data_IF_136556469699
#
_entry.id   IF_136556469699
#
_cell.length_a   1.000
_cell.length_b   1.000
_cell.length_c   1.000
_cell.angle_alpha   90.00
_cell.angle_beta   90.00
_cell.angle_gamma   90.00
#
_symmetry.space_group_name_H-M   'P 1'
#
loop_
_entity.id
_entity.type
_entity.pdbx_description
1 polymer ?
#
# COMPACT_ATOMS: atom_id res chain seq x y z
N UNK A 1 31.99 -7.34 -2.05
CA UNK A 1 32.19 -8.30 -0.74
C UNK A 1 30.72 -8.47 -0.45
N UNK A 2 29.92 -9.88 -0.27
CA UNK A 2 28.73 -9.56 0.34
C UNK A 2 29.49 -9.93 1.83
N UNK A 3 28.27 -9.36 2.88
CA UNK A 3 28.32 -9.48 4.71
C UNK A 3 27.38 -10.64 4.88
N UNK A 4 28.15 -11.65 5.85
CA UNK A 4 27.17 -12.40 6.79
C UNK A 4 25.89 -11.52 7.26
N UNK A 5 26.01 -10.63 7.28
CA UNK A 5 24.65 -9.38 7.93
C UNK A 5 24.13 -9.23 7.00
N UNK A 6 24.31 -9.12 5.40
CA UNK A 6 23.49 -8.77 3.88
C UNK A 6 22.10 -9.47 4.30
N UNK A 7 20.95 -8.75 4.31
CA UNK A 7 19.61 -9.12 4.72
C UNK A 7 18.90 -9.68 3.30
N UNK A 8 18.47 -10.57 2.98
CA UNK A 8 18.35 -11.58 2.01
C UNK A 8 16.62 -11.95 2.05
N UNK A 9 16.06 -11.54 0.96
CA UNK A 9 14.73 -11.94 0.81
C UNK A 9 14.71 -13.58 0.42
N UNK A 10 13.95 -14.73 0.88
CA UNK A 10 13.97 -15.63 1.30
C UNK A 10 12.69 -16.47 0.22
N UNK A 11 11.63 -16.00 0.51
CA UNK A 11 10.27 -15.35 -0.24
C UNK A 11 9.20 -14.87 -0.34
N UNK A 12 8.20 -14.50 -0.70
CA UNK A 12 7.24 -14.02 -0.79
C UNK A 12 5.66 -14.19 -1.71
N UNK A 13 4.84 -13.91 -0.71
CA UNK A 13 3.86 -14.36 -1.39
C UNK A 13 2.22 -13.08 -0.82
N UNK A 14 1.21 -13.13 -2.23
CA UNK A 14 0.10 -12.33 -1.63
C UNK A 14 -0.96 -13.07 -1.87
N UNK A 15 -1.71 -12.25 -1.00
CA UNK A 15 -3.42 -12.32 -1.82
C UNK A 15 -3.70 -11.84 -3.23
N UNK A 16 -4.89 -12.47 -3.74
CA UNK A 16 -5.47 -11.50 -4.80
C UNK A 16 -5.36 -9.81 -4.29
N UNK A 17 -5.69 -9.11 -4.69
CA UNK A 17 -6.32 -7.55 -4.64
C UNK A 17 -7.15 -7.50 -4.85
N UNK A 18 -8.46 -7.36 -4.49
CA UNK A 18 -10.10 -7.63 -4.77
C UNK A 18 -10.69 -5.81 -4.42
N UNK A 19 -11.10 -5.26 -5.02
CA UNK A 19 -11.82 -3.86 -4.86
C UNK A 19 -12.20 -4.38 -3.75
N UNK A 20 -12.67 -3.24 -3.13
CA UNK A 20 -13.65 -2.68 -2.24
C UNK A 20 -15.16 -2.80 -2.35
N UNK A 21 -15.63 -3.30 -0.84
CA UNK A 21 -17.10 -3.48 -0.99
C UNK A 21 -17.76 -4.85 -2.22
N UNK A 22 -16.52 -5.61 -2.40
CA UNK A 22 -16.80 -6.32 -3.52
C UNK A 22 -16.57 -8.11 -2.51
N UNK A 23 -15.84 -9.05 -3.08
CA UNK A 23 -15.56 -10.45 -2.66
C UNK A 23 -14.99 -10.48 -0.97
N UNK A 24 -13.86 -9.57 -0.57
CA UNK A 24 -13.58 -9.33 0.69
C UNK A 24 -13.95 -8.24 1.72
N UNK A 25 -15.39 -7.68 1.02
CA UNK A 25 -15.87 -6.56 2.43
C UNK A 25 -16.12 -7.64 3.85
N UNK A 26 -16.29 -8.86 3.25
CA UNK A 26 -16.47 -9.31 5.14
C UNK A 26 -15.77 -10.07 5.57
N UNK A 27 -14.28 -10.20 4.97
CA UNK A 27 -12.87 -11.07 5.41
C UNK A 27 -12.27 -9.88 6.33
N UNK A 28 -11.81 -10.00 7.68
CA UNK A 28 -11.39 -9.34 8.38
C UNK A 28 -9.65 -9.46 8.26
N UNK A 29 -9.20 -8.10 7.92
CA UNK A 29 -7.90 -8.01 7.74
C UNK A 29 -7.06 -8.56 8.18
N UNK A 30 -7.05 -8.94 9.37
CA UNK A 30 -6.12 -10.00 10.09
C UNK A 30 -6.11 -11.51 9.42
N UNK A 31 -7.36 -11.86 9.30
CA UNK A 31 -7.39 -12.81 8.00
C UNK A 31 -6.65 -13.00 6.78
N UNK A 32 -6.74 -11.81 5.99
CA UNK A 32 -6.13 -11.66 5.03
C UNK A 32 -4.79 -12.07 5.27
N UNK A 33 -3.91 -11.24 6.35
CA UNK A 33 -2.59 -11.52 6.77
C UNK A 33 -2.24 -12.51 7.08
N UNK A 34 -3.22 -13.24 8.09
CA UNK A 34 -2.89 -14.99 8.33
C UNK A 34 -3.05 -15.46 6.79
N UNK A 35 -3.47 -15.52 5.73
CA UNK A 35 -3.68 -16.22 4.92
C UNK A 35 -2.35 -16.05 4.03
N UNK A 36 -1.99 -14.43 4.31
CA UNK A 36 -0.66 -14.62 3.39
C UNK A 36 0.40 -15.05 4.41
N UNK A 37 0.92 -14.84 5.67
CA UNK A 37 2.03 -15.39 6.26
C UNK A 37 1.76 -16.63 6.86
N UNK A 38 0.69 -17.46 6.57
CA UNK A 38 0.93 -19.13 6.32
C UNK A 38 1.07 -19.51 5.01
N UNK A 39 1.06 -19.28 4.01
CA UNK A 39 1.30 -19.72 2.84
C UNK A 39 3.23 -19.15 2.44
N UNK A 40 3.59 -17.95 3.13
CA UNK A 40 4.85 -17.86 3.29
C UNK A 40 5.23 -19.03 3.78
N UNK A 41 5.32 -19.23 5.46
CA UNK A 41 5.98 -20.47 5.49
C UNK A 41 5.86 -21.57 5.31
N UNK A 42 4.43 -21.71 4.37
CA UNK A 42 4.63 -22.67 3.95
C UNK A 42 5.32 -23.10 2.43
N UNK A 43 5.35 -21.99 2.32
CA UNK A 43 6.62 -21.90 0.75
C UNK A 43 7.45 -21.91 0.59
N UNK A 44 7.95 -21.10 1.93
CA UNK A 44 9.65 -21.24 2.19
C UNK A 44 10.18 -22.53 2.75
N UNK A 45 9.26 -23.25 3.29
CA UNK A 45 9.22 -24.44 4.33
C UNK A 45 9.76 -23.72 5.72
N UNK A 46 9.49 -22.92 6.30
CA UNK A 46 10.05 -22.09 7.27
C UNK A 46 9.70 -23.01 8.69
N UNK A 47 11.05 -23.40 9.30
CA UNK A 47 10.72 -23.71 11.22
C UNK A 47 9.81 -22.50 11.72
N UNK A 48 9.30 -22.46 11.75
CA UNK A 48 8.47 -21.24 12.63
C UNK A 48 8.91 -20.83 14.48
N UNK A 49 9.72 -22.00 14.51
CA UNK A 49 10.64 -21.73 15.87
C UNK A 49 11.70 -20.87 15.91
N UNK A 50 12.13 -21.12 14.62
CA UNK A 50 13.48 -19.63 14.28
C UNK A 50 12.96 -18.51 13.89
N UNK A 51 11.94 -17.95 13.70
CA UNK A 51 11.30 -16.76 13.58
C UNK A 51 11.62 -15.95 15.10
N UNK A 52 11.88 -14.46 14.81
CA UNK A 52 12.65 -13.38 15.53
C UNK A 52 11.34 -12.67 15.82
N UNK A 53 10.53 -11.94 14.85
CA UNK A 53 9.58 -11.73 14.52
C UNK A 53 8.54 -11.02 14.00
N UNK A 54 7.39 -11.02 13.82
CA UNK A 54 6.51 -10.81 12.57
C UNK A 54 6.41 -9.30 12.91
N UNK A 55 6.48 -8.25 11.82
CA UNK A 55 6.43 -6.84 11.41
C UNK A 55 5.11 -7.07 10.26
N UNK A 56 3.91 -6.26 11.05
CA UNK A 56 2.85 -6.09 9.72
C UNK A 56 2.57 -4.71 9.52
N UNK A 57 2.83 -3.65 8.70
CA UNK A 57 2.33 -3.06 7.79
C UNK A 57 0.54 -2.72 8.03
N UNK A 58 -0.23 -1.85 8.33
CA UNK A 58 -1.59 -2.28 8.49
C UNK A 58 -2.07 -0.05 8.78
N UNK A 59 -3.02 0.33 8.30
CA UNK A 59 -3.32 1.70 8.19
C UNK A 59 -5.00 2.12 9.10
N UNK A 60 -5.65 0.86 8.76
CA UNK A 60 -6.75 0.86 8.78
C UNK A 60 -7.10 0.79 10.50
N UNK A 61 -6.32 0.00 10.80
CA UNK A 61 -5.86 -0.24 12.79
C UNK A 61 -7.54 -0.79 13.00
N UNK A 62 -7.95 -2.00 13.06
CA UNK A 62 -9.37 -1.94 13.59
C UNK A 62 -9.45 -2.40 14.80
N UNK A 63 -9.99 -2.03 15.45
CA UNK A 63 -10.34 -1.87 17.20
C UNK A 63 -10.50 -2.75 17.98
N UNK A 64 -10.65 -4.12 17.38
CA UNK A 64 -10.73 -5.48 17.70
C UNK A 64 -9.33 -6.46 17.44
N UNK A 65 -8.32 -5.85 16.61
CA UNK A 65 -6.48 -6.30 16.31
C UNK A 65 -6.27 -4.79 16.25
N UNK A 66 -6.05 -3.98 17.44
CA UNK A 66 -5.14 -2.83 17.59
C UNK A 66 -3.60 -2.99 17.33
N UNK A 67 -2.88 -4.39 17.60
CA UNK A 67 -1.82 -5.09 17.43
C UNK A 67 -1.92 -5.97 16.34
N UNK A 68 -2.53 -5.99 15.21
CA UNK A 68 -2.99 -6.58 13.91
C UNK A 68 -1.50 -7.38 13.67
N UNK A 69 -0.58 -7.26 13.73
CA UNK A 69 0.18 -8.25 13.25
C UNK A 69 0.57 -9.48 14.87
N UNK A 70 0.57 -8.81 15.61
CA UNK A 70 0.15 -10.02 16.61
C UNK A 70 -0.79 -10.69 16.35
N UNK A 71 -2.15 -10.37 16.00
CA UNK A 71 -3.38 -11.44 15.92
C UNK A 71 -2.50 -12.53 14.79
N UNK A 72 -2.46 -11.51 13.34
CA UNK A 72 -1.68 -12.61 12.36
C UNK A 72 -1.06 -13.56 12.58
N UNK A 73 0.41 -13.16 13.63
CA UNK A 73 1.14 -14.08 14.08
C UNK A 73 0.83 -15.53 14.83
N UNK A 74 -0.26 -15.14 15.76
CA UNK A 74 -0.51 -16.00 16.65
C UNK A 74 -1.70 -17.12 15.32
N UNK A 75 -2.62 -16.68 14.80
CA UNK A 75 -3.45 -17.08 14.01
C UNK A 75 -2.91 -18.44 12.56
N UNK A 76 -1.71 -17.50 12.04
CA UNK A 76 -0.63 -18.05 11.10
C UNK A 76 0.20 -19.26 12.31
N UNK A 77 0.00 -19.50 12.90
CA UNK A 77 0.69 -20.86 14.14
C UNK A 77 1.86 -20.38 14.18
N UNK A 78 2.58 -18.60 14.90
CA UNK A 78 3.84 -18.68 15.23
C UNK A 78 4.21 -18.58 16.76
N UNK A 79 4.85 -19.25 17.26
CA UNK A 79 4.65 -19.54 18.45
C UNK A 79 4.77 -18.00 19.51
N UNK A 80 3.40 -18.33 20.47
CA UNK A 80 3.24 -17.02 21.48
C UNK A 80 4.64 -16.75 22.23
N UNK A 81 5.68 -17.35 22.20
CA UNK A 81 7.13 -16.48 22.61
C UNK A 81 7.66 -15.20 21.51
N UNK A 82 7.43 -15.66 20.50
CA UNK A 82 7.56 -14.40 19.50
C UNK A 82 6.64 -13.22 19.31
N UNK A 83 7.74 -12.12 19.76
CA UNK A 83 6.75 -10.81 19.59
C UNK A 83 6.55 -10.83 17.87
N UNK A 84 5.47 -9.90 18.34
CA UNK A 84 4.95 -9.16 16.85
C UNK A 84 4.56 -7.26 17.11
N UNK A 85 4.88 -6.65 16.10
CA UNK A 85 4.36 -5.22 15.87
C UNK A 85 3.67 -4.94 14.47
N UNK A 86 2.91 -4.00 14.45
CA UNK A 86 2.56 -3.13 13.39
C UNK A 86 2.87 -1.69 13.21
N UNK A 87 3.40 -1.56 12.24
CA UNK A 87 4.07 -0.02 11.34
C UNK A 87 3.21 0.84 10.89
N UNK A 88 2.86 1.98 10.90
CA UNK A 88 2.25 2.56 10.18
C UNK A 88 3.26 3.86 9.26
N UNK A 89 2.86 3.85 8.23
CA UNK A 89 3.58 4.64 7.20
C UNK A 89 2.81 5.07 5.68
N UNK A 90 1.44 5.37 6.37
CA UNK A 90 0.42 5.46 5.48
C UNK A 90 0.50 4.39 3.94
N UNK A 91 0.86 4.46 2.71
CA UNK A 91 0.72 3.85 1.67
C UNK A 91 2.41 3.22 1.35
N UNK A 92 3.06 3.99 2.67
CA UNK A 92 4.43 2.62 2.83
C UNK A 92 4.54 1.85 4.12
N UNK A 93 3.32 1.47 4.32
CA UNK A 93 3.80 0.66 5.95
C UNK A 93 4.51 -0.40 5.59
N UNK A 94 3.69 -1.10 4.51
CA UNK A 94 4.32 -3.11 4.16
C UNK A 94 5.80 -2.43 3.75
N UNK A 95 6.33 -1.38 3.29
CA UNK A 95 7.85 -1.19 3.12
C UNK A 95 8.41 -0.53 4.20
N UNK A 96 7.67 -0.06 5.35
CA UNK A 96 8.15 0.14 6.37
C UNK A 96 8.32 -1.35 7.22
N UNK A 97 7.53 -1.92 7.14
CA UNK A 97 8.11 -3.01 7.67
C UNK A 97 9.38 -4.17 7.64
N UNK A 98 9.23 -4.37 5.86
CA UNK A 98 10.98 -5.11 5.40
C UNK A 98 11.97 -3.52 5.69
N UNK A 99 11.65 -2.81 5.74
CA UNK A 99 13.31 -1.73 6.40
C UNK A 99 12.97 -1.66 7.70
N UNK A 100 12.07 -1.89 8.72
CA UNK A 100 12.45 -2.10 10.03
C UNK A 100 12.82 -3.76 10.46
N UNK A 101 12.40 -4.70 9.43
CA UNK A 101 13.04 -5.95 9.53
C UNK A 101 14.58 -5.77 9.09
N UNK A 102 14.72 -5.17 7.98
CA UNK A 102 16.06 -4.70 7.30
C UNK A 102 17.27 -4.34 8.51
N UNK A 103 16.65 -3.26 9.28
CA UNK A 103 17.59 -2.33 10.22
C UNK A 103 17.97 -3.41 11.27
N UNK A 104 16.74 -4.02 12.04
CA UNK A 104 17.06 -5.18 13.07
C UNK A 104 17.73 -6.31 12.48
N UNK A 105 18.06 -7.21 11.22
CA UNK A 105 18.99 -8.39 11.02
C UNK A 105 19.93 -7.47 10.48
N UNK A 106 20.49 -6.12 10.12
CA UNK A 106 21.53 -5.48 9.92
C UNK A 106 22.57 -4.92 11.01
N UNK A 107 22.13 -4.92 11.94
CA UNK A 107 22.24 -4.46 13.55
C UNK A 107 22.97 -5.92 14.16
N UNK A 108 22.31 -7.01 14.12
CA UNK A 108 22.44 -8.19 14.93
C UNK A 108 21.56 -8.13 15.70
N UNK A 109 20.45 -7.79 15.76
CA UNK A 109 19.30 -8.03 17.30
C UNK A 109 18.42 -9.15 16.55
N UNK A 110 18.53 -9.53 15.37
CA UNK A 110 17.75 -10.47 14.70
C UNK A 110 18.08 -11.19 13.50
N UNK A 111 17.54 -12.04 13.38
CA UNK A 111 18.16 -13.32 11.95
C UNK A 111 16.89 -13.46 11.04
N UNK A 112 15.84 -13.59 11.77
CA UNK A 112 14.22 -14.38 10.92
C UNK A 112 13.32 -13.50 11.22
N UNK A 113 12.86 -12.60 10.04
CA UNK A 113 11.96 -11.67 10.31
C UNK A 113 10.65 -11.81 9.43
N UNK A 114 9.50 -12.10 9.49
CA UNK A 114 8.25 -12.26 8.91
C UNK A 114 7.76 -10.50 8.53
N UNK A 115 7.65 -10.29 7.11
CA UNK A 115 7.64 -8.28 7.06
C UNK A 115 6.58 -8.88 6.06
N UNK A 116 5.69 -7.47 6.16
CA UNK A 116 4.37 -7.49 5.36
C UNK A 116 3.59 -6.55 5.64
N UNK A 117 2.45 -6.76 5.34
CA UNK A 117 1.30 -6.10 5.19
C UNK A 117 -0.20 -6.24 4.94
N UNK A 118 -1.07 -5.68 5.94
CA UNK A 118 -2.40 -6.01 5.03
C UNK A 118 -3.37 -4.97 5.36
N UNK A 119 -4.26 -4.81 4.36
CA UNK A 119 -5.35 -3.96 4.55
C UNK A 119 -6.91 -4.34 3.98
N UNK A 120 -7.61 -3.83 4.70
CA UNK A 120 -9.29 -4.17 4.12
C UNK A 120 -9.78 -2.83 4.16
N UNK A 121 -9.85 -1.97 3.57
CA UNK A 121 -10.76 -0.61 2.91
C UNK A 121 -12.09 -0.64 3.09
N UNK A 122 -12.60 -2.12 2.61
CA UNK A 122 -14.18 -2.00 2.81
C UNK A 122 -14.39 -2.30 4.39
N UNK A 123 -13.85 -2.92 5.38
CA UNK A 123 -13.96 -2.23 6.63
C UNK A 123 -13.49 -1.38 7.31
N UNK A 124 -13.35 -0.36 6.65
CA UNK A 124 -12.81 0.95 7.01
C UNK A 124 -14.52 1.37 8.07
N UNK A 125 -14.34 2.04 9.28
CA UNK A 125 -14.97 2.00 9.72
C UNK A 125 -15.86 3.22 10.12
N UNK A 126 -17.45 3.61 10.46
CA UNK A 126 -17.65 4.53 10.20
C UNK A 126 -17.70 5.67 11.99
N UNK A 127 -16.66 7.07 12.16
CA UNK A 127 -16.28 7.71 13.54
C UNK A 127 -17.59 8.41 13.67
N UNK A 128 -17.97 7.50 14.77
CA UNK A 128 -19.55 8.24 15.66
C UNK A 128 -18.83 9.79 16.12
N UNK A 129 -19.64 10.94 16.34
CA UNK A 129 -19.10 12.00 16.80
C UNK A 129 -18.46 11.60 18.68
N UNK A 130 -18.13 12.60 19.48
CA UNK A 130 -18.29 12.29 20.70
C UNK A 130 -19.24 12.48 22.10
N UNK A 131 -20.18 13.54 21.22
CA UNK A 131 -21.45 13.52 21.96
C UNK A 131 -22.28 12.38 21.04
N UNK A 132 -22.37 12.03 20.45
CA UNK A 132 -23.46 10.70 19.96
C UNK A 132 -22.55 9.47 20.87
N UNK A 133 -21.75 8.76 21.07
CA UNK A 133 -20.64 8.04 21.75
C UNK A 133 -21.11 7.98 23.28
N UNK A 134 -21.27 9.59 23.79
CA UNK A 134 -21.92 9.92 24.86
C UNK A 134 -23.44 9.49 25.55
N UNK A 135 -24.13 9.66 24.59
CA UNK A 135 -25.60 9.41 24.35
C UNK A 135 -25.73 8.43 24.00
N UNK A 136 -24.80 7.07 23.43
CA UNK A 136 -24.97 5.68 23.61
C UNK A 136 -24.85 5.16 24.77
N UNK A 137 -23.25 5.78 25.89
CA UNK A 137 -23.14 5.37 27.29
C UNK A 137 -23.97 5.93 27.72
N UNK A 138 -24.71 6.91 27.97
CA UNK A 138 -25.94 7.59 28.90
C UNK A 138 -27.10 6.17 28.87
N UNK A 139 -27.43 5.95 27.47
CA UNK A 139 -28.40 4.48 27.22
C UNK A 139 -28.30 3.49 27.72
N UNK A 140 -26.79 2.83 27.77
CA UNK A 140 -26.01 1.74 28.17
C UNK A 140 -26.36 1.53 29.46
N UNK A 141 -25.80 2.34 30.33
CA UNK A 141 -25.35 2.85 31.38
C UNK A 141 -26.79 2.94 32.42
N UNK A 142 -28.07 3.28 31.68
CA UNK A 142 -29.43 3.76 32.24
C UNK A 142 -30.07 2.57 32.70
N UNK A 143 -30.16 2.69 34.13
CA UNK A 143 -30.81 1.18 34.65
C UNK A 143 -31.96 1.70 35.69
N UNK A 144 -32.73 2.29 34.59
CA UNK A 144 -34.56 2.60 35.03
C UNK A 144 -35.06 2.91 33.56
N UNK A 145 -36.17 2.87 33.33
CA UNK A 145 -37.44 3.04 32.09
C UNK A 145 -36.87 5.01 31.55
N UNK A 146 -37.18 5.32 33.00
CA UNK A 146 -36.78 7.11 32.91
C UNK A 146 -35.80 7.27 32.17
N UNK A 147 -34.97 6.73 32.55
CA UNK A 147 -33.44 7.27 32.55
C UNK A 147 -32.98 6.73 31.31
N UNK A 148 -33.86 5.93 30.48
CA UNK A 148 -33.30 4.90 28.86
C UNK A 148 -34.29 6.53 28.20
N UNK A 149 -35.40 6.28 28.44
CA UNK A 149 -36.25 7.47 27.81
C UNK A 149 -35.52 8.85 27.54
N UNK A 150 -34.96 9.17 28.81
CA UNK A 150 -34.09 10.64 28.85
C UNK A 150 -33.14 10.48 27.95
N UNK A 151 -32.13 9.61 27.70
CA UNK A 151 -31.02 9.03 26.98
C UNK A 151 -31.13 9.31 25.27
N UNK A 152 -32.38 8.09 25.05
CA UNK A 152 -33.24 8.27 23.98
C UNK A 152 -33.68 9.90 23.02
N UNK A 153 -34.30 10.68 24.75
CA UNK A 153 -34.79 11.79 23.77
C UNK A 153 -33.60 12.96 23.99
N UNK A 154 -32.64 12.61 24.13
CA UNK A 154 -31.02 13.32 24.40
C UNK A 154 -30.59 13.05 22.48
N UNK A 155 -30.55 11.53 22.44
CA UNK A 155 -30.57 10.95 20.72
C UNK A 155 -31.04 11.51 19.90
N UNK A 156 -32.73 12.16 20.34
CA UNK A 156 -33.62 12.48 19.45
C UNK A 156 -34.08 13.85 19.14
N UNK A 157 -33.74 14.96 20.59
CA UNK A 157 -32.80 16.27 20.65
C UNK A 157 -31.52 16.49 19.83
N UNK A 158 -30.66 15.95 19.42
CA UNK A 158 -29.82 16.16 18.35
C UNK A 158 -30.08 16.28 16.96
N UNK A 159 -30.43 17.40 17.04
CA UNK A 159 -30.30 18.61 16.49
C UNK A 159 -30.39 18.30 14.58
N UNK A 160 -31.43 17.06 14.29
CA UNK A 160 -31.22 16.83 12.70
C UNK A 160 -31.18 18.50 11.79
N UNK A 161 -31.19 18.97 12.26
CA UNK A 161 -31.63 20.78 11.88
C UNK A 161 -29.99 21.34 11.34
N UNK A 162 -29.10 20.78 12.65
CA UNK A 162 -27.51 21.01 12.79
C UNK A 162 -26.94 20.10 11.81
N UNK A 163 -27.16 18.94 11.63
CA UNK A 163 -27.06 17.71 10.52
C UNK A 163 -27.31 18.53 9.17
N UNK A 164 -27.83 19.46 8.84
CA UNK A 164 -28.22 19.79 7.70
C UNK A 164 -27.32 21.22 7.34
N UNK A 165 -27.03 21.66 8.53
CA UNK A 165 -26.63 23.12 7.92
C UNK A 165 -24.94 22.66 8.18
N UNK A 166 -24.92 21.83 9.04
CA UNK A 166 -22.78 21.67 8.74
C UNK A 166 -22.45 21.07 8.02
N UNK A 167 -23.48 20.57 6.70
CA UNK A 167 -22.84 19.85 5.46
C UNK A 167 -22.16 20.98 4.72
N UNK A 168 -21.43 22.23 5.31
CA UNK A 168 -20.93 23.27 3.93
C UNK A 168 -19.86 24.07 4.82
N UNK A 169 -19.41 23.32 5.82
CA UNK A 169 -17.63 23.96 6.54
C UNK A 169 -16.95 22.57 5.99
N UNK A 170 -16.40 22.93 5.10
CA UNK A 170 -15.03 21.85 5.24
C UNK A 170 -13.86 22.46 5.94
N UNK A 171 -14.11 22.16 7.26
CA UNK A 171 -12.68 21.84 8.09
C UNK A 171 -12.22 20.15 8.95
N UNK A 172 -11.61 19.72 8.79
CA UNK A 172 -10.91 18.63 9.27
C UNK A 172 -11.03 18.71 10.94
N UNK A 173 -10.62 19.49 11.21
CA UNK A 173 -10.59 19.65 12.51
C UNK A 173 -11.83 20.25 13.45
N UNK A 174 -12.98 20.86 12.80
CA UNK A 174 -14.31 21.14 13.73
C UNK A 174 -15.08 19.72 13.76
N UNK A 175 -15.09 19.08 14.92
CA UNK A 175 -15.98 18.20 14.74
C UNK A 175 -17.41 18.86 14.92
N UNK A 176 -18.28 18.48 14.15
CA UNK A 176 -19.85 18.60 13.88
C UNK A 176 -20.69 17.84 14.98
N UNK A 177 -21.11 18.41 15.98
CA UNK A 177 -22.08 17.41 17.40
C UNK A 177 -22.87 15.72 16.61
N UNK A 178 -22.71 15.68 15.51
CA UNK A 178 -23.64 14.80 15.22
C UNK A 178 -23.50 13.90 14.04
N UNK A 179 -22.67 14.28 13.05
CA UNK A 179 -22.21 13.61 11.59
C UNK A 179 -21.61 12.60 11.72
N UNK A 180 -21.77 11.57 11.51
CA UNK A 180 -20.90 10.19 11.19
C UNK A 180 -19.80 10.41 9.97
N UNK A 181 -18.00 10.48 10.71
CA UNK A 181 -17.15 10.04 9.68
C UNK A 181 -16.83 9.36 9.43
N UNK A 182 -16.66 9.56 7.56
CA UNK A 182 -16.35 7.90 7.24
C UNK A 182 -14.84 8.11 7.27
N UNK A 183 -14.20 6.80 8.01
CA UNK A 183 -12.58 6.47 8.27
C UNK A 183 -11.95 6.84 6.66
N UNK A 184 -12.26 6.15 5.80
CA UNK A 184 -11.91 6.19 4.55
C UNK A 184 -11.36 7.15 4.15
N UNK A 185 -12.48 8.27 3.86
CA UNK A 185 -12.66 9.45 3.11
C UNK A 185 -11.46 10.14 4.13
N UNK A 186 -11.24 10.31 5.45
CA UNK A 186 -10.56 11.09 6.20
C UNK A 186 -8.91 10.51 5.96
N UNK A 187 -8.72 9.51 5.91
CA UNK A 187 -7.69 8.53 5.68
C UNK A 187 -6.93 8.86 4.24
N UNK A 188 -8.09 9.05 3.06
CA UNK A 188 -7.74 9.43 2.03
C UNK A 188 -7.43 11.38 2.09
N UNK A 189 -7.73 11.87 3.11
CA UNK A 189 -7.95 13.79 3.24
C UNK A 189 -6.42 13.44 3.84
N UNK A 190 -5.68 14.64 3.41
CA UNK A 190 -4.44 15.06 4.11
C UNK A 190 -5.06 15.98 5.01
N UNK A 191 -4.58 15.69 6.34
CA UNK A 191 -5.31 16.70 7.15
C UNK A 191 -4.41 17.65 7.64
N UNK A 192 -3.26 18.08 7.00
CA UNK A 192 -2.11 19.21 7.26
C UNK A 192 -2.99 20.35 6.34
N UNK A 193 -3.11 20.01 4.80
CA UNK A 193 -3.68 20.54 3.54
C UNK A 193 -4.95 20.96 3.46
N UNK A 194 -5.86 19.78 4.33
CA UNK A 194 -6.89 19.71 4.36
C UNK A 194 -7.53 18.94 2.60
N UNK A 195 -6.87 18.92 1.86
CA UNK A 195 -7.27 18.40 0.61
C UNK A 195 -7.11 16.92 0.30
N UNK A 196 -7.78 16.16 -0.51
CA UNK A 196 -7.90 14.36 -0.50
C UNK A 196 -6.81 14.46 -1.75
N UNK A 197 -6.60 12.82 -1.65
CA UNK A 197 -5.12 12.59 -2.47
C UNK A 197 -5.29 12.48 -3.77
N UNK A 198 -6.74 12.24 -4.64
CA UNK A 198 -6.72 12.59 -6.17
C UNK A 198 -6.96 13.88 -6.23
N UNK A 199 -7.17 15.28 -5.45
CA UNK A 199 -6.66 16.48 -5.66
C UNK A 199 -4.78 16.78 -5.49
N UNK A 200 -4.33 16.34 -4.82
CA UNK A 200 -2.91 15.77 -5.10
C UNK A 200 -2.54 16.03 -6.30
N UNK A 201 -3.03 15.17 -6.79
CA UNK A 201 -2.91 14.19 -8.09
C UNK A 201 -3.35 15.45 -9.11
N UNK A 202 -4.27 16.27 -9.52
CA UNK A 202 -4.51 17.17 -10.02
C UNK A 202 -3.61 18.26 -10.15
N UNK A 203 -3.07 18.36 -9.11
CA UNK A 203 -2.49 19.26 -8.59
C UNK A 203 -0.81 19.18 -9.81
N UNK A 204 -0.41 17.98 -9.57
CA UNK A 204 0.31 17.59 -10.33
C UNK A 204 0.20 17.64 -11.79
N UNK A 205 -0.98 16.47 -12.14
CA UNK A 205 -1.39 17.30 -13.48
C UNK A 205 -0.86 18.03 -14.13
N UNK A 206 -1.79 19.41 -13.58
CA UNK A 206 -1.99 21.01 -13.96
C UNK A 206 -0.31 20.76 -14.02
N UNK A 207 0.53 21.34 -13.11
CA UNK A 207 1.85 21.51 -12.61
C UNK A 207 2.80 21.09 -13.65
N UNK A 208 2.90 20.07 -14.30
CA UNK A 208 3.61 18.97 -15.22
C UNK A 208 3.16 18.94 -16.58
N UNK A 209 1.77 19.79 -16.51
CA UNK A 209 1.41 19.84 -18.45
C UNK A 209 0.87 18.12 -18.75
N UNK A 210 0.18 17.56 -17.37
CA UNK A 210 -0.47 16.14 -18.10
C UNK A 210 -2.07 16.38 -19.17
N UNK A 211 -1.96 15.78 -19.98
CA UNK A 211 -3.17 15.38 -20.17
C UNK A 211 -3.91 14.55 -19.85
N UNK A 212 -5.06 14.47 -19.76
CA UNK A 212 -6.49 13.76 -19.61
C UNK A 212 -6.34 12.42 -20.77
N UNK A 213 -5.51 12.58 -21.90
CA UNK A 213 -5.30 11.57 -22.75
C UNK A 213 -3.78 10.87 -22.13
N UNK A 214 -2.69 11.51 -22.20
CA UNK A 214 -1.60 10.91 -21.46
C UNK A 214 -2.35 9.71 -20.40
N UNK A 215 -2.26 10.30 -19.41
CA UNK A 215 -3.15 9.42 -18.19
C UNK A 215 -4.12 8.33 -18.42
N UNK A 216 -4.56 8.46 -19.72
CA UNK A 216 -6.19 7.40 -20.26
C UNK A 216 -5.15 6.64 -20.93
N UNK A 217 -4.04 6.99 -21.46
CA UNK A 217 -3.05 5.87 -21.92
C UNK A 217 -2.34 5.13 -21.53
N UNK A 218 -1.45 5.84 -20.33
CA UNK A 218 -1.20 4.99 -19.21
C UNK A 218 -1.92 4.06 -18.10
N UNK A 219 -3.10 4.15 -18.12
CA UNK A 219 -3.97 3.45 -17.47
C UNK A 219 -4.06 2.42 -18.53
N UNK A 220 -4.69 2.64 -19.37
CA UNK A 220 -4.58 1.38 -20.32
C UNK A 220 -3.79 0.43 -20.49
N UNK A 221 -2.61 1.00 -20.79
CA UNK A 221 -1.58 -0.03 -20.43
C UNK A 221 -1.35 -0.81 -19.08
N UNK A 222 -1.82 -0.28 -18.26
CA UNK A 222 -1.76 -0.76 -16.91
C UNK A 222 -2.29 -2.18 -16.77
N UNK A 223 -3.96 -1.70 -17.25
CA UNK A 223 -4.73 -3.02 -17.32
C UNK A 223 -4.17 -4.39 -18.88
N UNK A 224 -3.62 -3.46 -19.69
CA UNK A 224 -3.42 -4.51 -20.68
C UNK A 224 -2.40 -5.09 -19.99
N UNK A 225 -1.27 -4.86 -19.53
CA UNK A 225 -0.04 -5.26 -18.79
C UNK A 225 -0.30 -6.56 -17.48
N UNK A 226 -1.91 -6.23 -17.14
CA UNK A 226 -1.85 -7.22 -15.89
C UNK A 226 -2.72 -8.23 -16.69
N UNK A 227 -3.37 -7.92 -17.55
CA UNK A 227 -4.33 -8.87 -18.07
C UNK A 227 -3.42 -9.98 -18.73
N UNK A 228 -2.28 -9.60 -19.32
CA UNK A 228 -1.44 -10.17 -20.26
C UNK A 228 -0.20 -11.19 -18.79
N UNK A 229 -0.13 -10.68 -17.89
CA UNK A 229 0.44 -11.25 -16.81
C UNK A 229 -0.79 -12.47 -16.22
N UNK A 230 -1.70 -11.96 -16.13
CA UNK A 230 -3.10 -13.14 -15.51
C UNK A 230 -2.88 -14.48 -16.55
N UNK A 231 -3.01 -13.93 -18.08
CA UNK A 231 -3.25 -15.12 -18.67
C UNK A 231 -2.09 -16.11 -19.26
N UNK A 232 -0.66 -15.32 -18.80
CA UNK A 232 0.44 -16.10 -19.04
C UNK A 232 0.41 -16.98 -17.89
N UNK A 233 -0.35 -17.02 -16.52
CA UNK A 233 -0.04 -17.42 -15.28
C UNK A 233 0.99 -16.95 -14.45
N UNK A 234 1.63 -15.75 -14.69
CA UNK A 234 2.61 -14.80 -14.07
C UNK A 234 1.98 -14.23 -12.32
N UNK A 235 1.08 -14.01 -12.53
CA UNK A 235 0.31 -13.94 -11.67
C UNK A 235 0.36 -15.00 -10.26
N UNK A 236 -0.10 -16.22 -11.02
CA UNK A 236 -0.35 -16.75 -9.85
C UNK A 236 0.93 -17.56 -9.12
N UNK A 237 2.16 -17.04 -9.75
CA UNK A 237 3.14 -17.37 -9.15
C UNK A 237 3.40 -17.12 -7.71
N UNK A 238 3.33 -15.49 -7.48
CA UNK A 238 3.33 -14.87 -6.00
C UNK A 238 1.77 -15.15 -5.46
N UNK A 239 0.92 -15.27 -5.99
CA UNK A 239 -0.89 -15.31 -5.08
C UNK A 239 -1.32 -16.54 -4.48
N UNK A 240 -1.41 -16.86 -3.56
CA UNK A 240 -1.78 -17.47 -2.71
C UNK A 240 -3.68 -17.05 -2.78
N UNK A 241 -4.46 -18.53 -3.03
CA UNK A 241 -5.91 -18.56 -2.82
C UNK A 241 -6.43 -18.20 -1.64
N UNK A 242 -7.66 -17.12 -1.53
CA UNK A 242 -8.30 -16.77 -0.09
C UNK A 242 -9.82 -17.60 -0.11
N UNK A 243 -9.92 -18.54 1.17
CA UNK A 243 -11.11 -18.81 0.89
C UNK A 243 -12.12 -18.60 1.82
N UNK A 244 -12.97 -18.46 1.59
CA UNK A 244 -14.56 -17.47 1.90
C UNK A 244 -15.01 -18.44 3.22
N UNK A 245 -14.99 -17.59 4.32
CA UNK A 245 -15.99 -18.39 5.47
C UNK A 245 -17.22 -18.04 5.12
N UNK A 246 -18.21 -18.63 6.01
CA UNK A 246 -17.56 -19.43 6.46
C UNK A 246 -18.12 -21.26 6.10
N UNK A 247 -18.10 -21.58 5.26
CA UNK A 247 -17.90 -22.87 4.70
C UNK A 247 -17.15 -22.84 3.80
N UNK A 248 -15.88 -22.17 3.38
CA UNK A 248 -15.02 -22.61 2.56
C UNK A 248 -14.95 -22.70 1.30
N UNK A 249 -16.37 -23.13 0.69
CA UNK A 249 -16.29 -23.66 -0.42
C UNK A 249 -15.79 -22.71 -1.58
N UNK A 250 -16.24 -21.40 -1.70
CA UNK A 250 -15.85 -20.51 -2.35
C UNK A 250 -14.61 -19.80 -2.41
N UNK A 251 -13.56 -19.70 -3.42
CA UNK A 251 -12.40 -19.02 -3.51
C UNK A 251 -12.32 -18.03 -4.11
N UNK A 252 -10.78 -16.99 -3.86
CA UNK A 252 -10.57 -15.98 -4.99
C UNK A 252 -9.24 -16.12 -4.88
N UNK A 253 -8.62 -16.69 -6.33
CA UNK A 253 -7.51 -16.64 -6.32
C UNK A 253 -6.88 -15.78 -7.54
N UNK A 254 -7.35 -14.62 -8.05
CA UNK A 254 -6.60 -13.68 -8.84
C UNK A 254 -7.27 -12.05 -8.72
N UNK A 255 -6.05 -11.84 -8.86
CA UNK A 255 -6.89 -10.23 -9.14
C UNK A 255 -8.06 -9.87 -9.50
N UNK A 256 -9.16 -9.30 -9.11
CA UNK A 256 -10.49 -9.03 -9.77
C UNK A 256 -10.77 -7.72 -10.87
N UNK A 257 -9.41 -6.73 -10.21
CA UNK A 257 -9.32 -5.32 -11.34
C UNK A 257 -8.92 -5.52 -12.28
N UNK A 258 -8.18 -6.50 -13.21
CA UNK A 258 -7.27 -6.02 -14.39
C UNK A 258 -8.89 -6.40 -15.61
N UNK A 259 -8.62 -5.34 -16.38
CA UNK A 259 -9.84 -5.43 -17.21
C UNK A 259 -9.57 -5.19 -18.63
N UNK A 260 -10.19 -6.91 -19.50
CA UNK A 260 -9.95 -7.49 -20.48
C UNK A 260 -9.78 -6.09 -21.84
N UNK A 261 -11.25 -6.10 -21.32
CA UNK A 261 -12.32 -5.15 -22.46
C UNK A 261 -11.95 -3.71 -22.54
N UNK A 262 -11.07 -3.00 -21.53
CA UNK A 262 -10.80 -1.52 -21.72
C UNK A 262 -10.08 -0.84 -22.93
N UNK A 263 -10.61 0.18 -23.08
CA UNK A 263 -10.37 0.92 -24.37
C UNK A 263 -10.34 2.60 -23.99
N UNK A 264 -9.54 3.14 -25.02
CA UNK A 264 -9.35 4.25 -24.90
C UNK A 264 -10.91 5.04 -25.54
N UNK A 265 -11.48 5.17 -25.77
CA UNK A 265 -13.08 5.11 -25.71
C UNK A 265 -13.76 5.03 -24.43
N UNK A 266 -13.92 4.16 -24.02
CA UNK A 266 -14.00 3.98 -22.93
C UNK A 266 -13.87 4.61 -21.69
N UNK A 267 -12.78 5.13 -21.42
CA UNK A 267 -12.04 6.20 -20.74
C UNK A 267 -12.34 7.31 -20.86
N UNK A 268 -12.48 7.49 -21.61
CA UNK A 268 -12.65 9.38 -22.70
C UNK A 268 -13.85 9.52 -22.22
N UNK A 269 -14.89 8.55 -21.79
CA UNK A 269 -16.47 9.11 -21.66
C UNK A 269 -16.63 8.98 -20.24
N UNK A 270 -15.44 8.80 -19.15
CA UNK A 270 -15.48 9.21 -17.69
C UNK A 270 -15.15 10.67 -17.53
N UNK A 271 -16.28 11.15 -16.70
CA UNK A 271 -15.94 12.43 -16.40
C UNK A 271 -14.56 12.96 -14.93
N UNK A 272 -14.14 13.40 -14.98
CA UNK A 272 -13.17 14.04 -13.87
C UNK A 272 -13.94 13.69 -12.57
N UNK A 273 -13.39 12.84 -11.66
CA UNK A 273 -14.13 13.09 -10.48
C UNK A 273 -13.87 13.78 -8.92
N UNK A 274 -12.65 14.52 -9.09
CA UNK A 274 -11.89 14.96 -7.70
C UNK A 274 -12.24 16.50 -8.62
N UNK A 275 -11.98 17.06 -9.26
CA UNK A 275 -12.15 18.36 -10.22
C UNK A 275 -12.96 18.14 -10.87
N UNK A 276 -14.80 18.23 -11.24
CA UNK A 276 -15.39 18.43 -11.62
C UNK A 276 -15.66 19.45 -12.98
N UNK A 277 -14.94 20.15 -12.68
CA UNK A 277 -15.02 21.59 -13.87
C UNK A 277 -13.56 21.40 -14.27
N UNK A 278 -12.27 21.17 -14.32
CA UNK A 278 -11.24 21.52 -14.42
C UNK A 278 -10.16 20.48 -14.59
N UNK A 279 -10.64 19.29 -13.62
CA UNK A 279 -9.97 18.13 -13.70
C UNK A 279 -9.51 17.37 -14.71
N UNK A 280 -8.82 16.32 -14.42
CA UNK A 280 -8.15 15.17 -16.07
C UNK A 280 -8.25 13.71 -14.85
N UNK A 281 -8.41 13.49 -13.87
CA UNK A 281 -7.87 12.24 -12.74
C UNK A 281 -9.81 11.84 -13.01
N UNK A 282 -9.86 10.66 -13.39
CA UNK A 282 -11.09 9.89 -13.15
C UNK A 282 -10.96 8.61 -12.44
N UNK A 283 -12.00 7.72 -12.08
CA UNK A 283 -12.34 6.55 -11.21
C UNK A 283 -11.11 5.40 -12.29
N UNK A 284 -11.07 5.96 -13.79
CA UNK A 284 -9.77 4.49 -14.49
C UNK A 284 -8.79 4.59 -14.43
N UNK A 285 -8.20 6.58 -14.17
CA UNK A 285 -6.98 6.52 -14.11
C UNK A 285 -6.32 6.83 -12.58
N UNK A 286 -6.83 6.68 -12.02
CA UNK A 286 -6.78 6.59 -10.46
C UNK A 286 -6.90 5.07 -9.67
N UNK A 287 -6.00 4.35 -8.20
CA UNK A 287 -6.29 3.25 -8.19
C UNK A 287 -7.71 2.78 -7.53
N UNK A 288 -8.18 1.91 -7.61
CA UNK A 288 -9.16 1.60 -6.86
C UNK A 288 -8.82 1.87 -5.05
N UNK A 289 -10.07 1.71 -4.55
CA UNK A 289 -9.89 1.25 -3.06
C UNK A 289 -10.07 0.20 -3.60
N UNK A 290 -9.21 -0.94 -2.79
CA UNK A 290 -9.07 -2.46 -2.51
C UNK A 290 -8.66 -2.77 -1.59
N UNK A 291 -8.67 -4.79 -0.62
CA UNK A 291 -8.69 -4.96 0.04
C UNK A 291 -7.37 -6.15 -0.24
N UNK A 292 -6.24 -7.00 0.45
CA UNK A 292 -5.60 -7.62 0.01
C UNK A 292 -4.02 -7.56 1.32
N UNK A 293 -3.58 -8.73 1.31
CA UNK A 293 -2.55 -8.50 2.17
C UNK A 293 -1.18 -9.09 1.21
N UNK A 294 -0.07 -9.18 1.69
CA UNK A 294 1.15 -9.32 1.28
C UNK A 294 2.65 -9.81 2.35
N UNK A 295 2.98 -10.47 1.98
CA UNK A 295 4.54 -11.30 3.16
C UNK A 295 5.75 -11.43 2.80
N UNK A 296 6.73 -11.21 2.89
CA UNK A 296 8.23 -11.62 2.56
C UNK A 296 8.53 -12.18 4.04
N UNK A 297 9.49 -12.99 3.65
CA UNK A 297 10.35 -13.46 4.84
C UNK A 297 11.94 -13.05 4.41
N UNK A 298 12.48 -12.36 5.50
CA UNK A 298 14.09 -11.89 5.19
C UNK A 298 14.33 -12.70 6.67
N UNK A 299 16.16 -12.77 5.84
CA UNK A 299 17.10 -13.20 6.36
C UNK A 299 18.26 -12.61 6.57
N UNK A 300 18.76 -13.20 7.78
CA UNK A 300 20.63 -12.96 7.65
C UNK A 300 20.94 -13.28 6.71
N UNK A 301 21.99 -13.36 5.57
CA UNK A 301 22.48 -14.20 4.57
C UNK A 301 23.76 -15.34 5.43
N UNK A 302 23.61 -15.42 6.66
CA UNK A 302 24.73 -16.71 7.28
C UNK A 302 23.50 -17.37 7.88
N UNK A 303 22.54 -16.94 8.13
CA UNK A 303 20.82 -17.81 9.06
C UNK A 303 20.45 -18.42 8.31
N UNK A 304 19.91 -17.75 7.00
CA UNK A 304 19.39 -18.46 5.41
C UNK A 304 20.08 -19.49 4.95
N UNK A 305 21.45 -19.60 5.12
CA UNK A 305 22.62 -20.83 4.50
C UNK A 305 22.47 -21.57 5.93
N UNK A 306 22.76 -21.13 7.27
CA UNK A 306 22.47 -21.91 8.11
C UNK A 306 21.27 -22.89 7.72
N UNK A 307 20.50 -22.01 7.55
CA UNK A 307 19.06 -23.57 7.26
C UNK A 307 18.42 -23.71 6.20
N UNK A 308 19.37 -23.43 5.41
CA UNK A 308 19.33 -24.26 4.03
C UNK A 308 18.39 -23.47 2.84
N UNK A 309 18.26 -22.35 3.12
CA UNK A 309 17.05 -21.46 2.47
C UNK A 309 18.14 -20.53 1.23
N UNK A 310 17.52 -20.56 0.02
CA UNK A 310 18.05 -20.42 -1.02
C UNK A 310 17.15 -18.90 -1.28
N UNK A 311 17.91 -17.64 -1.18
CA UNK A 311 17.45 -16.51 -1.31
C UNK A 311 16.80 -16.19 -2.69
N UNK A 312 16.39 -15.40 -2.89
CA UNK A 312 15.61 -14.80 -4.19
C UNK A 312 16.03 -13.51 -4.78
N UNK A 313 16.13 -12.60 -3.41
CA UNK A 313 16.93 -11.78 -3.56
C UNK A 313 17.63 -11.12 -2.52
N UNK A 314 18.58 -9.76 -2.23
CA UNK A 314 19.66 -9.13 -1.18
C UNK A 314 18.69 -7.61 -1.52
N UNK A 315 18.62 -7.10 -0.03
CA UNK A 315 18.13 -5.49 -0.22
C UNK A 315 19.31 -4.78 -0.21
N UNK A 316 19.84 -4.30 -1.04
CA UNK A 316 21.11 -3.00 -1.36
C UNK A 316 20.97 -1.81 -0.45
N UNK A 317 19.93 -0.96 -0.45
CA UNK A 317 19.17 0.01 0.04
C UNK A 317 18.01 0.05 0.07
N UNK A 318 17.66 1.41 0.68
CA UNK A 318 16.17 1.99 0.83
C UNK A 318 16.10 3.14 1.45
N UNK A 319 15.35 4.02 1.03
CA UNK A 319 15.23 5.30 1.51
C UNK A 319 13.62 5.72 1.70
N UNK A 320 13.68 6.62 2.83
CA UNK A 320 12.42 7.58 2.74
C UNK A 320 12.53 9.11 3.06
N UNK A 321 11.79 9.39 2.09
CA UNK A 321 12.25 11.59 1.71
C UNK A 321 11.12 12.17 1.97
N UNK A 322 10.93 13.37 2.81
CA UNK A 322 9.85 13.88 2.49
C UNK A 322 9.39 14.93 1.45
N UNK A 323 8.46 15.74 1.40
CA UNK A 323 8.67 16.89 0.53
C UNK A 323 6.80 17.23 1.40
N UNK A 324 6.51 18.75 0.38
CA UNK A 324 5.24 19.60 0.45
C UNK A 324 4.14 18.42 0.27
N UNK A 325 2.81 18.12 1.12
CA UNK A 325 1.83 16.99 1.57
C UNK A 325 1.02 17.35 -0.34
N UNK A 326 0.96 18.41 -0.47
CA UNK A 326 -0.26 18.88 -1.35
C UNK A 326 0.76 18.07 -2.79
N UNK A 327 2.42 18.00 -2.77
CA UNK A 327 2.74 17.44 -3.88
C UNK A 327 2.99 15.98 -3.22
N UNK A 328 2.66 14.93 -2.33
CA UNK A 328 2.92 13.84 -2.10
C UNK A 328 3.69 12.86 -3.30
N UNK A 329 2.81 13.12 -4.68
CA UNK A 329 2.51 11.51 -5.83
C UNK A 329 4.12 12.06 -6.11
N UNK A 330 5.08 12.98 -5.83
CA UNK A 330 6.17 13.41 -6.45
C UNK A 330 7.20 12.13 -5.74
N UNK A 331 6.83 12.18 -4.41
CA UNK A 331 7.45 11.32 -3.18
C UNK A 331 8.96 10.31 -3.57
N UNK A 332 7.95 9.03 -5.18
CA UNK A 332 9.37 8.51 -5.50
C UNK A 332 10.87 9.32 -6.00
N UNK A 333 9.97 10.54 -6.68
CA UNK A 333 11.20 11.28 -7.48
C UNK A 333 12.40 11.51 -6.03
N UNK A 334 12.01 11.82 -5.26
CA UNK A 334 12.49 12.36 -3.79
C UNK A 334 13.48 11.06 -3.14
N UNK A 335 12.59 10.46 -3.30
CA UNK A 335 13.02 9.13 -2.47
C UNK A 335 14.02 8.31 -3.44
N UNK A 336 13.90 7.89 -4.36
CA UNK A 336 14.85 7.03 -5.19
C UNK A 336 16.42 7.84 -5.30
N UNK A 337 16.69 8.75 -5.97
CA UNK A 337 18.33 9.26 -5.81
C UNK A 337 18.76 8.58 -4.35
N UNK A 338 17.90 8.84 -3.56
CA UNK A 338 18.72 8.72 -2.01
C UNK A 338 18.98 7.05 -1.83
N UNK A 339 18.07 6.55 -2.43
CA UNK A 339 18.29 5.25 -2.54
C UNK A 339 19.20 4.20 -3.11
N UNK A 340 19.51 5.29 -4.50
CA UNK A 340 20.40 5.09 -5.58
C UNK A 340 22.10 5.25 -4.96
N UNK A 341 21.97 6.65 -4.77
CA UNK A 341 23.39 7.16 -4.05
C UNK A 341 23.53 5.47 -3.02
N UNK A 342 22.85 5.42 -2.10
CA UNK A 342 23.19 3.97 -0.56
C UNK A 342 23.75 3.38 -1.36
N UNK A 343 22.77 3.02 -2.48
CA UNK A 343 23.49 1.46 -2.92
C UNK A 343 24.70 1.86 -3.79
N UNK A 344 25.12 2.85 -4.25
CA UNK A 344 26.26 3.22 -5.15
C UNK A 344 25.94 3.00 -6.64
N UNK A 345 24.49 3.19 -6.97
CA UNK A 345 23.97 2.63 -8.35
C UNK A 345 23.25 4.13 -9.01
N UNK A 346 23.30 4.13 -10.28
CA UNK A 346 22.28 4.48 -10.91
C UNK A 346 21.05 4.30 -11.63
N UNK A 347 20.30 5.10 -11.90
CA UNK A 347 18.71 4.49 -12.89
C UNK A 347 18.81 3.70 -13.94
N UNK A 348 20.25 4.04 -14.30
CA UNK A 348 20.46 3.06 -16.08
C UNK A 348 21.17 1.89 -15.19
N UNK A 349 21.49 1.29 -13.95
CA UNK A 349 22.05 -0.07 -13.34
C UNK A 349 20.31 -0.92 -13.36
N UNK A 350 19.16 -0.03 -13.16
CA UNK A 350 18.56 -0.64 -12.67
C UNK A 350 17.39 -1.24 -14.12
N UNK A 351 16.89 -2.78 -13.84
CA UNK A 351 16.33 -3.22 -15.05
C UNK A 351 15.64 -4.07 -15.19
N UNK A 352 14.64 -3.60 -14.11
CA UNK A 352 13.25 -3.22 -13.76
C UNK A 352 12.72 -2.32 -12.53
N UNK A 353 11.98 -1.55 -12.87
CA UNK A 353 11.19 -0.79 -12.13
C UNK A 353 9.80 -1.17 -11.33
N UNK A 354 9.14 -1.48 -10.56
CA UNK A 354 8.17 -0.75 -9.78
C UNK A 354 7.82 0.36 -8.96
N UNK A 355 7.11 0.67 -9.95
CA UNK A 355 6.37 2.23 -9.14
C UNK A 355 4.83 2.38 -8.93
N UNK A 356 4.69 2.52 -7.67
CA UNK A 356 3.05 2.66 -7.47
C UNK A 356 2.27 3.76 -8.25
N UNK A 357 1.09 2.63 -8.83
CA UNK A 357 0.18 3.66 -9.48
C UNK A 357 -1.01 4.14 -9.09
N UNK A 358 -0.75 5.10 -7.52
CA UNK A 358 -1.92 5.50 -7.00
C UNK A 358 -2.45 6.76 -8.24
N UNK A 359 -1.98 6.98 -9.49
CA UNK A 359 -2.40 8.02 -10.28
C UNK A 359 -1.69 7.55 -11.04
N UNK A 360 -2.20 7.70 -12.58
CA UNK A 360 -1.47 8.10 -13.69
C UNK A 360 -1.11 9.24 -13.76
N UNK A 361 -1.54 10.76 -13.46
CA UNK A 361 -0.82 11.42 -13.41
C UNK A 361 0.67 11.85 -12.57
N UNK A 362 0.33 11.18 -11.04
CA UNK A 362 0.99 11.11 -10.46
C UNK A 362 2.80 10.39 -10.93
N UNK A 363 2.64 9.05 -10.97
CA UNK A 363 3.29 8.46 -12.15
C UNK A 363 3.95 9.29 -13.08
N UNK A 364 3.24 9.87 -14.09
CA UNK A 364 4.15 10.88 -15.55
C UNK A 364 4.35 11.72 -14.70
N UNK A 365 4.29 12.32 -13.69
CA UNK A 365 4.84 13.31 -13.33
C UNK A 365 6.01 12.90 -12.17
N UNK A 366 6.23 12.28 -11.92
CA UNK A 366 7.21 11.35 -10.80
C UNK A 366 8.82 11.16 -12.30
N UNK A 367 8.06 10.60 -13.55
CA UNK A 367 9.48 10.29 -14.52
C UNK A 367 9.50 11.39 -15.28
N UNK A 368 8.77 12.31 -15.26
CA UNK A 368 8.97 13.33 -15.88
C UNK A 368 9.95 14.68 -14.80
N UNK A 369 9.92 14.62 -13.67
CA UNK A 369 10.35 15.25 -12.56
C UNK A 369 12.28 14.38 -12.52
N UNK A 370 12.00 12.86 -12.43
CA UNK A 370 13.11 12.46 -12.67
C UNK A 370 14.06 12.57 -13.87
N UNK A 371 13.58 12.70 -14.68
CA UNK A 371 14.11 13.40 -16.24
C UNK A 371 14.43 14.71 -16.27
N UNK A 372 14.50 15.46 -15.23
CA UNK A 372 14.40 17.40 -14.94
C UNK A 372 15.75 17.75 -14.80
N UNK A 373 16.70 18.16 -15.20
CA UNK A 373 18.16 19.09 -14.71
C UNK A 373 17.52 20.13 -13.79
N UNK A 374 16.21 20.78 -13.91
CA UNK A 374 15.83 21.95 -13.10
C UNK A 374 15.30 21.18 -11.81
N UNK A 375 14.01 20.34 -12.24
CA UNK A 375 14.32 19.50 -10.44
C UNK A 375 15.26 18.96 -9.73
N UNK A 376 16.00 18.19 -10.07
CA UNK A 376 17.44 17.91 -9.84
C UNK A 376 18.29 18.72 -9.06
N UNK A 377 18.22 20.04 -9.86
CA UNK A 377 19.20 21.03 -8.79
C UNK A 377 17.98 21.95 -8.21
N UNK A 378 16.81 22.24 -8.37
CA UNK A 378 16.06 23.06 -7.20
C UNK A 378 15.37 22.56 -6.11
N UNK A 379 15.05 21.25 -6.58
CA UNK A 379 14.32 20.31 -5.57
C UNK A 379 15.33 19.11 -4.79
N UNK A 380 16.00 18.94 -5.37
CA UNK A 380 17.04 17.45 -5.24
C UNK A 380 18.28 17.96 -4.70
N UNK A 381 18.38 19.66 -4.97
CA UNK A 381 20.31 19.24 -4.53
C UNK A 381 21.25 18.96 -5.21
N UNK A 382 20.70 18.39 -6.68
CA UNK A 382 21.78 17.17 -7.48
C UNK A 382 21.93 18.41 -8.90
N UNK A 383 23.50 18.27 -9.52
CA UNK A 383 23.97 18.80 -10.20
C UNK A 383 23.14 18.37 -11.89
N UNK A 384 23.07 17.46 -12.11
CA UNK A 384 22.03 16.58 -13.19
C UNK A 384 20.73 15.55 -12.83
N UNK A 385 20.16 15.65 -13.73
CA UNK A 385 18.90 14.53 -13.76
C UNK A 385 18.99 13.50 -12.85
N UNK A 386 18.32 12.77 -12.48
CA UNK A 386 18.03 11.21 -11.90
C UNK A 386 18.45 10.47 -13.24
N UNK A 387 17.88 10.80 -14.02
CA UNK A 387 17.48 10.00 -15.51
C UNK A 387 16.20 9.59 -15.84
N UNK A 388 15.61 9.57 -17.21
CA UNK A 388 14.51 8.87 -17.49
C UNK A 388 13.95 7.35 -17.22
N UNK A 389 12.85 7.14 -16.64
CA UNK A 389 12.51 5.46 -16.50
C UNK A 389 12.01 4.54 -17.49
N UNK A 390 12.70 3.87 -18.17
CA UNK A 390 12.07 3.44 -20.08
C UNK A 390 10.87 2.69 -19.42
N UNK A 391 9.84 3.21 -19.61
CA UNK A 391 8.68 2.36 -19.76
C UNK A 391 8.14 0.94 -19.94
N UNK A 392 9.60 -0.22 -20.76
CA UNK A 392 9.64 -1.38 -21.06
C UNK A 392 10.00 -1.67 -19.86
N UNK A 393 10.65 -1.06 -19.04
CA UNK A 393 11.12 -1.99 -17.53
C UNK A 393 10.39 -1.63 -16.17
N UNK A 394 9.77 -0.66 -16.54
CA UNK A 394 8.38 -0.16 -15.72
C UNK A 394 7.12 -0.64 -15.59
N UNK A 395 6.34 -1.41 -14.07
CA UNK A 395 5.54 -1.91 -14.09
C UNK A 395 5.27 -3.04 -15.05
N UNK A 396 6.05 -4.00 -15.82
CA UNK A 396 6.02 -4.85 -16.67
C UNK A 396 4.65 -6.00 -16.80
N UNK A 397 3.97 -5.86 -14.97
CA UNK A 397 2.81 -6.82 -15.00
C UNK A 397 1.77 -5.98 -15.01
N UNK A 398 1.95 -4.96 -14.84
CA UNK A 398 0.65 -4.00 -14.75
C UNK A 398 1.00 -3.22 -13.61
N UNK A 399 0.49 -2.06 -13.07
CA UNK A 399 0.54 -1.85 -11.45
C UNK A 399 -1.28 -1.77 -10.40
N UNK A 400 -1.08 -1.00 -10.05
CA UNK A 400 -2.07 -0.45 -8.87
C UNK A 400 -3.37 0.10 -9.86
N UNK A 401 -3.11 0.82 -10.77
CA UNK A 401 -4.69 0.93 -11.38
C UNK A 401 -5.19 0.21 -11.97
N UNK A 402 -4.52 -0.88 -12.17
CA UNK A 402 -5.44 -2.44 -12.56
C UNK A 402 -5.67 -3.29 -11.64
N UNK A 403 -4.67 -3.29 -10.63
CA UNK A 403 -4.92 -4.52 -9.75
C UNK A 403 -5.43 -4.06 -8.40
N UNK A 404 -5.27 -2.75 -8.20
CA UNK A 404 -5.44 -2.23 -7.11
C UNK A 404 -4.44 -1.77 -6.04
N UNK A 405 -4.54 -0.90 -4.78
CA UNK A 405 -3.59 -0.23 -4.27
C UNK A 405 -4.37 -0.59 -2.11
N UNK A 406 -4.48 -1.83 -1.32
CA UNK A 406 -4.89 -2.22 -0.42
C UNK A 406 -3.03 -1.03 0.23
N UNK A 407 -3.73 -0.04 1.13
CA UNK A 407 -2.84 1.05 1.45
C UNK A 407 -1.41 0.36 2.39
N UNK A 408 -2.09 -0.83 3.09
CA UNK A 408 -0.98 -1.26 4.36
C UNK A 408 -0.15 -2.50 3.74
N UNK A 409 -0.53 -2.84 2.48
CA UNK A 409 -0.06 -4.33 1.54
C UNK A 409 0.98 -3.96 0.79
N UNK A 410 0.88 -2.74 0.02
CA UNK A 410 1.12 -2.53 -1.32
C UNK A 410 2.46 -2.57 -1.51
N UNK A 411 3.67 -1.81 -0.60
CA UNK A 411 5.01 -2.08 -0.25
C UNK A 411 5.64 -3.15 -0.16
N UNK A 412 5.24 -4.31 0.12
CA UNK A 412 5.89 -5.18 0.21
C UNK A 412 5.12 -6.13 -1.39
N UNK A 413 3.53 -6.03 -1.95
CA UNK A 413 3.48 -6.26 -3.04
C UNK A 413 4.55 -6.27 -4.21
N UNK A 414 5.14 -4.91 -4.70
CA UNK A 414 5.96 -4.26 -5.31
C UNK A 414 7.09 -4.81 -4.79
N UNK A 415 7.75 -5.48 -3.59
CA UNK A 415 8.98 -6.36 -3.45
C UNK A 415 8.62 -7.14 -4.29
N UNK A 416 7.74 -7.82 -3.32
CA UNK A 416 7.06 -9.52 -4.01
C UNK A 416 7.18 -9.09 -5.82
N UNK A 417 6.64 -8.68 -6.32
CA UNK A 417 6.43 -8.82 -7.86
C UNK A 417 7.28 -8.48 -8.53
N UNK A 418 8.36 -7.49 -7.91
CA UNK A 418 9.62 -7.22 -8.95
C UNK A 418 10.80 -8.33 -8.46
N UNK A 419 10.78 -8.99 -7.16
CA UNK A 419 11.75 -9.96 -7.30
C UNK A 419 11.45 -11.18 -7.76
N UNK A 420 10.49 -11.54 -8.14
CA UNK A 420 10.04 -12.32 -9.13
C UNK A 420 9.93 -12.43 -10.59
N UNK A 421 9.79 -11.24 -10.64
CA UNK A 421 10.10 -10.66 -11.90
C UNK A 421 11.51 -10.64 -12.47
N UNK A 422 12.17 -10.48 -11.50
CA UNK A 422 13.80 -10.50 -11.53
C UNK A 422 14.56 -11.36 -11.57
N UNK A 423 13.77 -12.43 -10.76
CA UNK A 423 14.09 -14.00 -11.37
C UNK A 423 14.16 -14.51 -12.97
N UNK A 424 12.91 -14.21 -13.06
CA UNK A 424 12.02 -14.80 -14.50
C UNK A 424 12.76 -14.12 -15.69
N UNK A 425 13.65 -13.12 -15.33
CA UNK A 425 13.64 -12.14 -16.55
C UNK A 425 15.84 -12.31 -16.37
N UNK A 426 16.17 -12.83 -15.49
CA UNK A 426 17.61 -12.76 -14.84
C UNK A 426 18.27 -11.33 -14.94
N UNK A 427 16.84 -10.91 -14.32
CA UNK A 427 17.35 -9.19 -13.86
C UNK A 427 18.60 -9.04 -12.88
N UNK A 428 19.43 -7.92 -12.30
CA UNK A 428 20.18 -8.11 -11.47
C UNK A 428 19.89 -7.45 -10.61
N UNK A 429 19.14 -5.78 -10.77
CA UNK A 429 19.41 -4.94 -10.08
C UNK A 429 17.58 -4.02 -9.91
N UNK A 430 16.65 -4.14 -9.49
CA UNK A 430 15.14 -3.86 -9.27
C UNK A 430 15.06 -2.47 -8.05
N UNK A 431 14.22 -1.81 -8.64
CA UNK A 431 13.80 -0.49 -7.49
C UNK A 431 12.34 -0.70 -7.55
N UNK A 432 11.73 -0.85 -5.95
CA UNK A 432 10.12 -0.18 -6.12
C UNK A 432 10.48 0.82 -5.47
N UNK A 433 9.42 1.69 -5.49
CA UNK A 433 8.98 2.89 -5.25
C UNK A 433 7.86 3.64 -5.20
N UNK A 434 7.23 4.13 -4.09
CA UNK A 434 5.74 4.37 -3.88
C UNK A 434 5.52 6.06 -3.60
N UNK A 435 4.35 6.86 -3.45
CA UNK A 435 4.29 7.57 -3.49
C UNK A 435 3.58 7.82 -1.47
N UNK A 436 3.69 8.50 -0.58
CA UNK A 436 2.82 8.22 0.45
C UNK A 436 2.28 9.48 0.75
N UNK A 437 1.13 9.16 1.29
CA UNK A 437 0.10 10.51 1.95
C UNK A 437 0.98 11.25 2.94
N UNK A 438 0.57 12.21 3.33
CA UNK A 438 1.50 13.19 3.91
C UNK A 438 2.63 14.08 3.98
N UNK A 439 3.07 13.81 2.37
CA UNK A 439 4.18 14.25 1.77
C UNK A 439 5.52 13.64 1.96
N UNK A 440 5.25 12.51 1.60
CA UNK A 440 6.43 11.29 1.64
C UNK A 440 6.99 10.70 0.27
N UNK A 441 7.92 10.02 0.00
CA UNK A 441 8.25 8.82 -0.58
C UNK A 441 9.00 7.83 -0.12
N UNK A 442 9.30 6.56 -0.88
CA UNK A 442 9.68 5.06 -0.19
C UNK A 442 9.98 5.23 -1.26
N UNK A 443 11.56 4.43 -1.55
CA UNK A 443 12.45 3.33 -2.29
C UNK A 443 12.79 2.39 -1.79
N UNK A 444 12.83 1.63 -2.27
CA UNK A 444 13.87 0.17 -2.17
C UNK A 444 14.77 -0.57 -3.22
N UNK A 445 15.92 -0.94 -3.50
CA UNK A 445 16.59 -1.76 -4.30
C UNK A 445 17.16 -2.65 -4.00
N UNK A 446 16.65 -4.18 -4.48
CA UNK A 446 17.27 -5.36 -4.37
C UNK A 446 18.21 -5.62 -5.34
N UNK A 447 18.93 -6.60 -5.06
CA UNK A 447 19.40 -7.25 -5.88
C UNK A 447 19.03 -8.66 -5.90
N UNK A 448 18.94 -9.56 -7.18
CA UNK A 448 18.45 -10.66 -7.59
C UNK A 448 20.18 -11.86 -6.98
N UNK A 449 19.75 -12.79 -6.13
CA UNK A 449 20.31 -13.99 -5.99
C UNK A 449 20.72 -14.71 -6.80
N UNK A 450 21.96 -15.50 -6.84
CA UNK A 450 22.25 -16.10 -8.57
C UNK A 450 21.36 -17.60 -8.81
#
# INVERSE_FOLDING_TARGET
>A
MTSDRDVVIVEGVRTPFVKSDTKFRDVHPAELGRVAVHELIERANLDVEKVDEVIIGNTGTPSDAVNISRVIALRAGIPQRIPAMTVHRNCASALESITTGFERIRAGTMDVVIAGGTENMSQMPLIMSRPFVQAFQRLGGARSPMAQLSALGGLLKADFKQVFELMTVPSPFVQTAYKPRIAIMEGLTDPFVGINMGQTAEILAKEWGLSRQEQDEFALKSHQKAVAAQKSGRMAEEITPVFMAPQYKEYVAQDIGPRPEQSMEQLGKLKPFFDKKYGTITVANACPITDGAAAVLLMSRSRAKELGHKPIASIKSYAFAGLEPERMGLGPAYATPVALKRAGLTLKDMGLVELNEAFAAQVLACTKAMDSDKFAKDKLGLDKKVGAIDPAIMNVNGGAIALGHPVGATGTRLVVTLMKEMQKRNVQFGLATLCIGGGQGGSIIIEREA
#
